data_IF_987130639368
#
_entry.id   IF_987130639368
#
_cell.length_a   1.000
_cell.length_b   1.000
_cell.length_c   1.000
_cell.angle_alpha   90.00
_cell.angle_beta   90.00
_cell.angle_gamma   90.00
#
_symmetry.space_group_name_H-M   'P 1'
#
loop_
_entity.id
_entity.type
_entity.pdbx_description
1 polymer ?
#
# COMPACT_ATOMS: atom_id res chain seq x y z
N UNK A 1 -10.62 -2.34 12.54
CA UNK A 1 -10.86 -2.01 11.68
C UNK A 1 -10.61 -0.11 12.00
N UNK A 2 -9.14 0.77 11.51
CA UNK A 2 -9.06 2.00 12.10
C UNK A 2 -10.11 2.68 11.47
N UNK A 3 -10.28 4.39 12.05
CA UNK A 3 -11.67 5.14 11.77
C UNK A 3 -10.98 5.84 10.74
N UNK A 4 -9.21 5.64 10.34
CA UNK A 4 -9.12 6.32 8.68
C UNK A 4 -9.69 5.09 7.63
N UNK A 5 -9.45 3.56 7.88
CA UNK A 5 -9.74 2.99 7.19
C UNK A 5 -11.52 3.38 6.69
N UNK A 6 -12.29 3.13 7.51
CA UNK A 6 -13.73 3.09 7.51
C UNK A 6 -14.32 4.34 7.06
N UNK A 7 -13.93 5.69 7.16
CA UNK A 7 -13.97 6.76 6.61
C UNK A 7 -13.47 6.96 5.15
N UNK A 8 -12.85 5.71 4.52
CA UNK A 8 -12.30 5.95 3.21
C UNK A 8 -13.16 5.19 2.70
N UNK A 9 -13.60 4.41 2.55
CA UNK A 9 -14.21 2.66 2.26
C UNK A 9 -15.64 3.19 2.18
N UNK A 10 -16.15 4.30 3.23
CA UNK A 10 -17.92 4.13 2.74
C UNK A 10 -18.02 5.81 2.04
N UNK A 11 -16.42 6.53 1.07
CA UNK A 11 -17.04 7.15 0.64
C UNK A 11 -17.47 8.31 1.09
N UNK A 12 -17.81 8.45 2.13
CA UNK A 12 -18.47 9.83 3.08
C UNK A 12 -17.70 10.64 2.74
N UNK A 13 -16.23 10.56 3.01
CA UNK A 13 -15.22 11.59 3.25
C UNK A 13 -15.08 12.16 1.66
N UNK A 14 -15.17 11.58 0.78
CA UNK A 14 -14.70 12.30 -0.60
C UNK A 14 -16.05 12.94 -0.81
N UNK A 15 -17.21 12.62 -0.64
CA UNK A 15 -18.40 12.97 -1.08
C UNK A 15 -18.85 14.67 -0.04
N UNK A 16 -18.20 14.51 1.59
CA UNK A 16 -18.09 15.86 2.32
C UNK A 16 -17.22 16.81 1.65
N UNK A 17 -16.25 16.28 1.35
CA UNK A 17 -15.06 17.13 0.65
C UNK A 17 -15.12 18.04 -1.02
N UNK A 18 -16.18 17.07 -1.06
CA UNK A 18 -16.71 17.65 -2.59
C UNK A 18 -17.68 19.01 -2.03
N UNK A 19 -18.62 19.17 -1.24
CA UNK A 19 -19.30 20.17 -0.78
C UNK A 19 -18.79 21.50 0.02
N UNK A 20 -17.48 20.78 0.44
CA UNK A 20 -16.49 22.18 0.85
C UNK A 20 -15.67 22.89 -0.21
N UNK A 21 -15.72 23.84 0.30
CA UNK A 21 -14.55 25.52 -0.44
C UNK A 21 -13.59 25.09 -0.76
N UNK A 22 -13.05 24.99 -1.86
CA UNK A 22 -11.86 24.74 -2.29
C UNK A 22 -10.63 25.61 -1.18
N UNK A 23 -10.63 26.73 -0.88
CA UNK A 23 -9.72 27.19 0.27
C UNK A 23 -9.78 26.91 1.30
N UNK A 24 -10.99 26.36 2.07
CA UNK A 24 -10.50 25.82 3.03
C UNK A 24 -10.83 23.94 3.30
N UNK A 25 -11.11 23.24 2.31
CA UNK A 25 -10.41 21.79 2.13
C UNK A 25 -8.96 21.69 2.52
N UNK A 26 -7.90 22.07 2.55
CA UNK A 26 -6.77 22.24 2.98
C UNK A 26 -6.98 21.85 4.59
N UNK A 27 -7.54 22.43 4.97
CA UNK A 27 -7.65 22.78 6.74
C UNK A 27 -8.54 21.52 7.31
N UNK A 28 -9.37 21.59 6.48
CA UNK A 28 -10.30 19.81 6.56
C UNK A 28 -9.67 19.18 6.54
N UNK A 29 -9.26 18.93 5.57
CA UNK A 29 -8.00 17.54 5.15
C UNK A 29 -6.80 17.61 6.31
N UNK A 30 -6.27 18.63 6.80
CA UNK A 30 -5.53 18.34 7.87
C UNK A 30 -6.09 18.13 8.86
N UNK A 31 -7.19 19.01 9.66
CA UNK A 31 -7.86 18.93 10.94
C UNK A 31 -8.49 17.09 10.81
N UNK A 32 -9.21 16.62 9.88
CA UNK A 32 -9.19 15.30 9.79
C UNK A 32 -7.95 14.33 9.81
N UNK A 33 -7.18 14.64 9.27
CA UNK A 33 -6.10 13.77 9.44
C UNK A 33 -5.73 13.70 10.40
N UNK A 34 -5.13 14.64 11.82
CA UNK A 34 -4.95 15.18 12.82
C UNK A 34 -5.96 14.49 13.79
N UNK A 35 -6.94 14.18 13.56
CA UNK A 35 -8.15 13.70 14.40
C UNK A 35 -8.34 12.18 14.04
N UNK A 36 -8.05 11.69 13.05
CA UNK A 36 -7.82 10.19 12.74
C UNK A 36 -6.32 9.36 13.12
N UNK A 37 -5.11 10.19 13.34
CA UNK A 37 -4.05 9.89 13.74
C UNK A 37 -3.90 10.04 15.14
N UNK A 38 -4.71 11.23 15.98
CA UNK A 38 -5.05 11.39 17.77
C UNK A 38 -5.87 9.60 17.90
N UNK A 39 -6.67 9.15 17.22
CA UNK A 39 -7.75 8.41 17.42
C UNK A 39 -7.26 7.31 17.14
N UNK A 40 -6.68 6.94 16.08
CA UNK A 40 -5.66 5.45 15.89
C UNK A 40 -4.28 5.32 16.55
N UNK A 41 -3.29 6.37 17.09
CA UNK A 41 -2.47 6.22 17.56
C UNK A 41 -1.91 6.73 18.71
N UNK A 42 -2.94 8.08 18.72
CA UNK A 42 -2.88 9.08 20.70
C UNK A 42 -1.58 10.25 19.98
N UNK A 43 -1.18 10.34 18.36
CA UNK A 43 -0.05 10.99 18.81
C UNK A 43 -0.83 11.54 16.97
N UNK A 44 -0.24 12.97 16.72
CA UNK A 44 -0.30 14.05 15.69
C UNK A 44 0.17 13.96 14.63
N UNK A 45 1.26 13.41 14.38
CA UNK A 45 2.30 13.12 13.11
C UNK A 45 2.70 11.33 12.95
N UNK A 46 1.77 10.77 13.04
CA UNK A 46 1.59 9.70 12.40
C UNK A 46 1.12 9.25 11.33
N UNK A 47 2.12 8.63 9.95
CA UNK A 47 1.87 8.37 8.67
C UNK A 47 0.81 7.33 8.79
N UNK A 48 0.11 7.75 7.44
CA UNK A 48 -1.01 6.54 7.63
C UNK A 48 -1.28 5.97 6.33
N UNK A 49 -0.01 5.70 6.00
CA UNK A 49 0.65 4.59 4.41
C UNK A 49 2.35 4.59 4.53
N UNK A 50 1.62 3.20 3.80
CA UNK A 50 3.20 2.63 3.99
C UNK A 50 3.76 2.14 2.49
N UNK A 51 4.32 2.96 1.92
CA UNK A 51 4.80 1.56 0.12
C UNK A 51 6.02 0.94 0.54
N UNK A 52 6.04 -0.62 0.61
CA UNK A 52 6.94 -1.32 0.91
C UNK A 52 7.52 -1.70 -0.57
N UNK A 53 8.31 -1.71 -1.54
CA UNK A 53 8.76 -1.95 -2.58
C UNK A 53 9.30 -3.61 -2.39
N UNK A 54 8.42 -4.64 -2.65
CA UNK A 54 8.79 -5.79 -2.71
C UNK A 54 9.79 -6.67 -3.44
N UNK A 55 9.51 -5.85 -4.76
CA UNK A 55 10.63 -5.99 -5.91
C UNK A 55 11.09 -4.77 -6.43
N UNK A 56 12.07 -4.20 -7.07
CA UNK A 56 11.69 -3.24 -8.12
C UNK A 56 11.77 -3.43 -10.07
N UNK A 57 11.33 -4.63 -10.18
CA UNK A 57 11.21 -5.32 -11.23
C UNK A 57 9.98 -5.32 -11.80
N UNK A 58 9.40 -4.92 -13.21
CA UNK A 58 8.55 -4.91 -13.71
C UNK A 58 8.29 -5.77 -14.89
N UNK A 59 7.30 -6.49 -15.58
CA UNK A 59 6.98 -7.59 -16.34
C UNK A 59 6.55 -6.07 -17.81
N UNK A 60 5.90 -4.79 -17.45
CA UNK A 60 5.83 -4.14 -18.38
C UNK A 60 6.41 -2.74 -18.67
N UNK A 61 6.96 -1.69 -19.64
CA UNK A 61 7.62 -1.10 -20.00
C UNK A 61 6.15 0.54 -20.20
N UNK A 62 5.87 0.69 -19.43
CA UNK A 62 4.47 1.72 -19.51
C UNK A 62 5.90 3.07 -20.00
N UNK A 63 5.06 3.84 -20.84
CA UNK A 63 6.07 5.09 -21.52
C UNK A 63 5.63 6.22 -20.52
N UNK A 64 4.95 5.83 -19.10
CA UNK A 64 4.94 7.02 -18.47
C UNK A 64 5.45 6.86 -17.20
N UNK A 65 5.88 5.80 -16.85
CA UNK A 65 6.67 4.51 -15.63
C UNK A 65 7.98 5.18 -15.85
N UNK A 66 8.42 5.14 -14.30
CA UNK A 66 10.10 5.44 -14.45
C UNK A 66 11.05 3.93 -15.29
N UNK A 67 10.38 2.83 -14.51
CA UNK A 67 10.80 1.68 -14.71
C UNK A 67 10.32 1.57 -16.10
N UNK A 68 9.60 1.78 -17.19
CA UNK A 68 9.66 1.87 -18.74
C UNK A 68 10.89 2.40 -19.06
N UNK A 69 11.26 3.74 -18.84
CA UNK A 69 12.38 4.07 -19.13
C UNK A 69 13.92 3.84 -18.61
N UNK A 70 14.78 3.17 -19.89
CA UNK A 70 15.89 2.48 -19.77
C UNK A 70 17.44 3.50 -18.57
N UNK A 71 17.02 4.84 -19.10
CA UNK A 71 18.18 5.32 -18.57
C UNK A 71 17.53 5.46 -17.12
N UNK A 72 16.39 5.39 -16.26
CA UNK A 72 16.33 5.83 -15.08
C UNK A 72 15.97 4.55 -14.54
N UNK A 73 15.61 3.44 -15.53
CA UNK A 73 15.65 1.93 -14.74
C UNK A 73 17.31 1.37 -14.49
N UNK A 74 17.96 2.20 -15.00
CA UNK A 74 19.35 1.37 -15.17
C UNK A 74 20.34 2.10 -13.58
N UNK A 75 19.54 3.36 -13.03
CA UNK A 75 20.18 3.80 -12.09
C UNK A 75 19.47 3.02 -10.89
N UNK A 76 19.03 2.28 -10.98
CA UNK A 76 18.17 1.48 -9.63
C UNK A 76 18.96 -0.07 -9.82
N UNK A 77 19.03 -0.58 -8.64
CA UNK A 77 19.11 -2.18 -8.45
C UNK A 77 18.00 -2.79 -8.55
N UNK A 78 18.09 -3.71 -9.94
CA UNK A 78 17.09 -4.52 -10.04
C UNK A 78 16.80 -6.05 -9.49
N UNK A 79 16.26 -6.49 -7.99
CA UNK A 79 16.15 -7.34 -7.38
C UNK A 79 14.64 -7.18 -6.65
N UNK A 80 14.60 -8.36 -6.23
CA UNK A 80 13.46 -8.31 -5.01
C UNK A 80 14.19 -8.11 -3.50
N UNK A 81 13.08 -7.64 -2.60
CA UNK A 81 13.74 -6.91 -1.52
C UNK A 81 14.35 -8.64 -0.35
N UNK A 82 15.33 -8.17 0.37
CA UNK A 82 15.72 -9.56 1.13
C UNK A 82 14.60 -9.47 2.09
N UNK A 83 14.31 -10.64 2.93
CA UNK A 83 13.81 -10.51 4.35
C UNK A 83 14.26 -10.37 5.23
N UNK A 84 15.44 -10.14 5.39
CA UNK A 84 16.25 -9.13 6.33
C UNK A 84 15.78 -8.09 6.53
N UNK A 85 15.45 -7.62 5.28
CA UNK A 85 14.94 -5.68 4.81
C UNK A 85 13.14 -6.07 5.45
N UNK A 86 12.54 -7.08 4.94
CA UNK A 86 11.05 -6.80 5.18
C UNK A 86 10.58 -6.86 6.16
N UNK A 87 10.82 -8.14 6.67
CA UNK A 87 10.91 -8.48 8.11
C UNK A 87 11.27 -7.18 9.49
N UNK A 88 11.98 -6.88 9.82
CA UNK A 88 12.33 -5.38 10.17
C UNK A 88 10.74 -4.50 10.22
N UNK A 89 10.96 -4.68 8.88
CA UNK A 89 10.26 -2.99 8.44
C UNK A 89 8.72 -3.41 9.09
N UNK A 90 8.42 -4.70 8.91
CA UNK A 90 6.66 -5.09 9.25
C UNK A 90 7.00 -5.06 11.11
N UNK A 91 8.27 -5.33 11.33
CA UNK A 91 7.99 -5.14 13.30
C UNK A 91 7.92 -3.90 14.10
N UNK A 92 8.62 -3.38 12.88
CA UNK A 92 8.66 -1.80 13.47
C UNK A 92 7.40 -1.16 13.32
N UNK A 93 6.55 -1.51 12.04
CA UNK A 93 5.71 -1.01 12.08
C UNK A 93 4.33 -1.51 13.47
N UNK A 94 5.08 -3.25 13.57
CA UNK A 94 4.01 -4.11 14.64
C UNK A 94 4.32 -3.23 16.32
N UNK A 95 5.29 -2.88 16.30
CA UNK A 95 6.14 -2.05 17.01
C UNK A 95 5.17 -0.42 17.76
N UNK A 96 5.11 -0.27 16.14
CA UNK A 96 4.10 0.93 16.32
C UNK A 96 2.48 0.78 16.79
N UNK A 97 2.05 -0.68 16.54
CA UNK A 97 1.13 -0.59 16.48
C UNK A 97 -0.07 -0.03 14.98
N UNK A 98 0.71 0.16 14.17
CA UNK A 98 0.47 0.37 12.79
C UNK A 98 -0.59 -0.33 12.29
N UNK A 99 -2.10 0.40 12.40
CA UNK A 99 -3.72 0.58 11.63
C UNK A 99 -3.91 1.14 10.18
N UNK A 100 -2.65 1.72 9.51
CA UNK A 100 -3.07 1.92 8.53
C UNK A 100 -2.72 1.16 7.23
N UNK A 101 -2.29 1.76 6.31
CA UNK A 101 -2.52 1.45 4.62
C UNK A 101 -0.95 0.90 4.37
N UNK A 102 -0.91 -0.42 4.18
CA UNK A 102 0.21 -1.43 3.74
C UNK A 102 0.54 -1.66 2.46
N UNK A 103 0.88 -0.47 1.50
CA UNK A 103 1.12 -1.32 -0.01
C UNK A 103 2.38 -1.83 0.01
N UNK A 104 2.28 -3.37 -0.57
CA UNK A 104 3.27 -3.79 -0.89
C UNK A 104 3.95 -3.95 -2.12
N UNK A 105 3.97 -2.98 -2.85
CA UNK A 105 4.36 -2.21 -4.11
C UNK A 105 4.78 -0.50 -4.16
N UNK A 106 5.62 -0.51 -5.48
CA UNK A 106 6.05 1.20 -5.50
C UNK A 106 6.52 0.93 -7.19
N UNK A 107 7.30 1.11 -7.93
CA UNK A 107 7.15 1.08 -9.32
C UNK A 107 7.47 -0.58 -10.17
N UNK A 108 8.17 -1.38 -9.14
CA UNK A 108 7.48 -2.69 -9.80
C UNK A 108 6.64 -3.62 -9.31
N UNK A 109 6.23 -5.08 -10.11
CA UNK A 109 5.16 -5.73 -10.34
C UNK A 109 5.22 -6.73 -9.59
N UNK A 110 4.59 -6.43 -8.00
CA UNK A 110 4.71 -6.76 -7.14
C UNK A 110 3.68 -8.83 -7.39
N UNK A 111 3.12 -8.99 -8.50
CA UNK A 111 2.96 -10.27 -8.62
C UNK A 111 4.42 -10.87 -8.58
N UNK A 112 5.52 -10.36 -9.72
CA UNK A 112 6.44 -10.66 -9.74
C UNK A 112 7.53 -11.49 -8.66
N UNK A 113 7.46 -10.93 -7.58
CA UNK A 113 8.00 -11.48 -6.44
C UNK A 113 6.98 -12.56 -5.92
N UNK A 114 8.25 -13.65 -5.83
CA UNK A 114 7.55 -14.98 -5.48
C UNK A 114 7.16 -15.33 -4.23
N UNK A 115 7.56 -14.30 -3.28
CA UNK A 115 7.24 -14.39 -1.87
C UNK A 115 6.04 -13.85 -1.57
N UNK A 116 5.65 -13.07 -2.32
CA UNK A 116 4.34 -12.03 -2.25
C UNK A 116 3.50 -12.70 -1.45
N UNK A 117 2.80 -13.92 -1.41
CA UNK A 117 1.79 -14.12 -0.89
C UNK A 117 2.25 -14.34 0.80
N UNK A 118 3.76 -15.14 1.10
CA UNK A 118 4.48 -15.34 2.00
C UNK A 118 4.28 -13.52 3.00
N UNK A 119 4.58 -12.63 2.25
CA UNK A 119 4.81 -11.54 2.60
C UNK A 119 3.47 -10.85 2.98
N UNK A 120 2.12 -10.98 1.90
CA UNK A 120 0.72 -10.86 2.63
C UNK A 120 0.49 -11.36 3.80
N UNK A 121 0.94 -12.69 4.31
CA UNK A 121 0.76 -13.58 4.99
C UNK A 121 1.46 -13.26 6.74
N UNK A 122 2.55 -12.82 6.62
CA UNK A 122 3.57 -12.23 7.82
C UNK A 122 2.94 -10.91 7.60
N UNK A 123 2.47 -9.73 7.67
CA UNK A 123 2.24 -8.46 7.58
C UNK A 123 0.60 -8.45 8.14
N UNK A 124 -0.26 -9.34 7.81
CA UNK A 124 -1.59 -9.86 8.51
C UNK A 124 -1.70 -10.28 9.62
N UNK A 125 -0.43 -11.47 9.64
CA UNK A 125 -0.39 -11.86 11.73
C UNK A 125 0.45 -10.92 12.23
N UNK A 126 0.69 -9.98 11.89
CA UNK A 126 1.87 -9.26 12.79
C UNK A 126 0.87 -7.51 12.90
N UNK A 127 0.57 -7.20 11.81
CA UNK A 127 -0.34 -5.84 11.35
C UNK A 127 -1.88 -5.83 11.57
N UNK A 128 -2.55 -6.58 12.24
CA UNK A 128 -4.20 -7.43 12.05
C UNK A 128 -5.10 -6.16 11.67
N UNK A 129 -4.82 -4.34 12.32
CA UNK A 129 -5.63 -3.66 12.22
C UNK A 129 -5.20 -3.00 10.90
N UNK A 130 -3.99 -3.32 9.76
CA UNK A 130 -3.77 -2.72 8.64
C UNK A 130 -4.49 -2.95 7.53
N UNK A 131 -4.41 -2.29 6.77
CA UNK A 131 -5.24 -2.13 5.33
C UNK A 131 -3.93 -2.37 4.52
N UNK A 132 -3.55 -3.72 3.98
CA UNK A 132 -2.64 -4.79 3.10
C UNK A 132 -3.41 -4.92 1.54
N UNK A 133 -2.47 -4.17 0.55
CA UNK A 133 -2.89 -3.81 -0.56
C UNK A 133 -1.69 -4.31 -1.81
N UNK A 134 -2.18 -4.41 -2.68
CA UNK A 134 -1.21 -4.49 -4.00
C UNK A 134 -1.90 -3.87 -5.08
N UNK A 135 -0.87 -3.00 -5.59
CA UNK A 135 -1.31 -2.92 -6.86
C UNK A 135 -0.75 -3.26 -8.06
N UNK A 136 -1.04 -4.21 -9.09
CA UNK A 136 -0.49 -5.09 -10.21
C UNK A 136 -1.19 -4.32 -11.28
N UNK A 137 -0.13 -4.52 -12.51
CA UNK A 137 -0.57 -4.88 -13.96
C UNK A 137 -1.03 -5.79 -14.36
N UNK A 138 -1.85 -7.30 -13.67
CA UNK A 138 -2.67 -7.98 -13.66
C UNK A 138 -1.97 -9.57 -14.26
N UNK A 139 -0.82 -9.06 -15.14
CA UNK A 139 -0.02 -10.29 -16.16
C UNK A 139 0.04 -11.09 -15.63
N UNK A 140 0.64 -10.96 -14.70
CA UNK A 140 0.19 -11.95 -13.47
C UNK A 140 -0.53 -12.79 -12.61
N UNK A 141 -1.65 -12.26 -12.70
CA UNK A 141 -2.51 -12.62 -12.16
C UNK A 141 -3.26 -13.81 -12.75
N UNK A 142 -3.42 -15.12 -11.68
CA UNK A 142 -4.57 -15.99 -11.76
C UNK A 142 -4.95 -16.05 -10.94
N UNK A 143 -6.42 -17.11 -11.16
CA UNK A 143 -7.28 -17.43 -10.20
C UNK A 143 -6.61 -18.09 -8.54
N UNK A 144 -5.69 -19.06 -9.00
CA UNK A 144 -5.21 -19.35 -7.88
C UNK A 144 -4.33 -18.74 -7.11
N UNK A 145 -3.67 -17.42 -7.77
CA UNK A 145 -2.97 -16.72 -6.88
C UNK A 145 -3.16 -15.77 -6.21
N UNK A 146 -4.67 -15.20 -7.07
CA UNK A 146 -5.74 -14.51 -6.30
C UNK A 146 -5.88 -14.72 -4.76
N UNK A 147 -6.54 -16.13 -5.14
CA UNK A 147 -7.23 -17.44 -3.86
C UNK A 147 -6.04 -17.26 -2.85
N UNK A 148 -4.75 -17.56 -2.95
CA UNK A 148 -3.52 -17.59 -2.17
C UNK A 148 -3.54 -15.86 -1.74
N UNK A 149 -3.40 -14.86 -2.35
CA UNK A 149 -3.51 -13.63 -1.77
C UNK A 149 -4.73 -13.67 -0.75
N UNK A 150 -5.79 -13.84 -1.07
CA UNK A 150 -6.86 -13.47 0.01
C UNK A 150 -7.19 -14.66 1.41
N UNK A 151 -6.62 -15.90 0.63
CA UNK A 151 -6.22 -16.95 2.08
C UNK A 151 -5.22 -16.04 3.12
N UNK A 152 -3.88 -15.52 2.55
CA UNK A 152 -2.72 -14.90 3.15
C UNK A 152 -3.65 -13.56 4.22
N UNK A 153 -4.71 -13.09 3.73
CA UNK A 153 -5.41 -11.80 4.26
C UNK A 153 -5.60 -10.37 3.54
N UNK A 154 -4.83 -10.46 2.29
CA UNK A 154 -4.91 -9.70 1.57
C UNK A 154 -6.23 -8.32 1.57
N UNK A 155 -6.66 -7.53 1.88
CA UNK A 155 -7.56 -6.55 1.43
C UNK A 155 -8.24 -6.46 -0.05
N UNK A 156 -7.11 -5.54 -0.57
CA UNK A 156 -7.47 -5.24 -1.71
C UNK A 156 -6.19 -5.32 -2.83
N UNK A 157 -6.25 -6.09 -4.32
CA UNK A 157 -5.89 -6.37 -5.34
C UNK A 157 -6.17 -5.49 -6.23
N UNK A 158 -5.45 -4.12 -6.65
CA UNK A 158 -6.15 -2.95 -7.78
C UNK A 158 -5.47 -3.05 -8.59
N UNK A 159 -6.18 -3.56 -9.98
CA UNK A 159 -5.87 -3.92 -11.12
C UNK A 159 -5.24 -2.97 -12.11
N UNK A 160 -4.23 -2.45 -12.83
CA UNK A 160 -4.58 -1.51 -13.66
C UNK A 160 -4.25 -1.77 -15.04
N UNK A 161 -4.97 -1.62 -16.31
CA UNK A 161 -5.35 -1.78 -17.53
C UNK A 161 -4.86 -1.17 -18.13
N UNK A 162 -4.36 -0.38 -17.99
CA UNK A 162 -3.95 1.12 -19.08
C UNK A 162 -1.75 0.47 -19.32
N UNK A 163 -1.62 0.95 -20.41
CA UNK A 163 0.02 0.21 -20.87
C UNK A 163 0.46 1.72 -21.09
#
# INVERSE_FOLDING_TARGET
>A
MSLTHFLKETGIRKTLLEMVPKTVRPIIEEAGYQLTTVMDYGKRDMFTSVAVETTSVCTRRCSYCPVGDDTLRNQRPQQDMGDSVYNPIILDLQNMGYAGTLALQHYGEPLRDKKLVKRVDTARKLLPNAFILIRSNGDLLTPRTLDNLIAAGIDEVFVTTQV
#
